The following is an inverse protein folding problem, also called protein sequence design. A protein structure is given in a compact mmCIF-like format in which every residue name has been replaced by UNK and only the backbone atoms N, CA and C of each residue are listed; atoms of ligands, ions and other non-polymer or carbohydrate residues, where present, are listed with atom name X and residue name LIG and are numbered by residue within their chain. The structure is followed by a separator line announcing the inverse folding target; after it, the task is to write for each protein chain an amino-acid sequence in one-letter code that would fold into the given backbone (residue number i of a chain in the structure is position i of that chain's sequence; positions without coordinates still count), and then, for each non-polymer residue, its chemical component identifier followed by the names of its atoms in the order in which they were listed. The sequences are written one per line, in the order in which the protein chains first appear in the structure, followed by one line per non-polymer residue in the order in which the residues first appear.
data_IF_999558630999
#
_entry.id   IF_999558630999
#
_cell.length_a   1.000
_cell.length_b   1.000
_cell.length_c   1.000
_cell.angle_alpha   90.00
_cell.angle_beta   90.00
_cell.angle_gamma   90.00
#
_symmetry.space_group_name_H-M   'P 1'
#
loop_
_entity.id
_entity.type
_entity.pdbx_description
1 polymer ?
#
# COMPACT_ATOMS: atom_id res chain seq x y z
N UNK A 1 2.74 11.35 -28.91
CA UNK A 1 3.77 11.54 -29.53
C UNK A 1 4.14 10.03 -29.26
N UNK A 2 3.29 8.59 -29.48
CA UNK A 2 3.70 7.49 -29.58
C UNK A 2 4.50 6.71 -30.22
N UNK A 3 4.83 7.45 -31.43
CA UNK A 3 5.68 6.91 -32.67
C UNK A 3 7.10 7.12 -32.84
N UNK A 4 7.66 6.31 -32.33
CA UNK A 4 9.43 6.82 -33.21
C UNK A 4 9.59 6.52 -34.78
N UNK A 5 10.25 7.00 -35.29
CA UNK A 5 10.16 7.07 -36.25
C UNK A 5 11.64 5.96 -36.93
N UNK A 6 11.12 5.22 -37.87
CA UNK A 6 11.75 3.96 -37.80
C UNK A 6 12.35 3.90 -39.45
N UNK A 7 12.13 5.15 -40.55
CA UNK A 7 12.99 4.89 -41.27
C UNK A 7 14.56 4.89 -41.80
N UNK A 8 14.73 4.00 -42.66
CA UNK A 8 16.30 3.92 -42.82
C UNK A 8 17.07 4.45 -43.87
N UNK A 9 17.62 5.65 -42.55
CA UNK A 9 18.61 6.68 -43.04
C UNK A 9 19.94 6.42 -42.69
N UNK A 10 20.91 7.67 -43.56
CA UNK A 10 22.27 7.74 -42.97
C UNK A 10 23.01 8.90 -42.96
N UNK A 11 24.20 9.03 -42.44
CA UNK A 11 24.66 10.18 -42.11
C UNK A 11 24.06 11.34 -41.20
N UNK A 12 23.87 12.77 -41.65
CA UNK A 12 23.01 13.87 -40.84
C UNK A 12 21.59 13.12 -40.65
N UNK A 13 21.08 12.70 -41.04
CA UNK A 13 19.78 12.57 -41.04
C UNK A 13 19.18 11.30 -40.55
N UNK A 14 20.44 10.65 -40.09
CA UNK A 14 20.48 9.47 -38.91
C UNK A 14 20.25 10.16 -37.84
N UNK A 15 21.34 10.95 -37.75
CA UNK A 15 21.73 11.79 -36.03
C UNK A 15 20.40 12.87 -36.27
N UNK A 16 19.65 13.51 -37.34
CA UNK A 16 17.87 13.59 -36.91
C UNK A 16 17.24 12.73 -36.32
N UNK A 17 17.41 11.62 -36.85
CA UNK A 17 16.42 10.59 -36.33
C UNK A 17 16.32 10.46 -35.27
N UNK A 18 17.75 10.01 -34.80
CA UNK A 18 18.13 9.21 -33.12
C UNK A 18 18.02 10.59 -32.27
N UNK A 19 18.26 11.65 -32.38
CA UNK A 19 17.77 13.19 -31.62
C UNK A 19 16.43 13.41 -31.51
N UNK A 20 15.63 12.83 -32.64
CA UNK A 20 14.31 13.23 -32.43
C UNK A 20 14.08 12.21 -31.73
N UNK A 21 13.95 10.80 -31.72
CA UNK A 21 13.68 9.81 -31.11
C UNK A 21 13.91 9.64 -29.63
N UNK A 22 15.41 10.25 -29.23
CA UNK A 22 15.46 10.79 -27.96
C UNK A 22 14.52 11.89 -27.63
N UNK A 23 13.97 12.63 -28.19
CA UNK A 23 12.97 13.79 -27.98
C UNK A 23 11.76 13.09 -27.68
N UNK A 24 11.52 12.28 -28.36
CA UNK A 24 10.01 11.27 -28.06
C UNK A 24 10.57 10.34 -26.97
N UNK A 25 11.55 10.04 -26.35
CA UNK A 25 11.73 9.51 -25.24
C UNK A 25 11.14 9.63 -24.28
N UNK A 26 11.99 10.96 -24.22
CA UNK A 26 12.19 12.42 -23.47
C UNK A 26 10.75 12.71 -22.60
N UNK A 27 9.76 13.13 -23.80
CA UNK A 27 8.69 13.80 -23.70
C UNK A 27 8.09 12.75 -23.18
N UNK A 28 7.96 11.52 -23.29
CA UNK A 28 6.93 10.26 -22.90
C UNK A 28 7.25 9.79 -21.40
N UNK A 29 8.22 10.02 -21.22
CA UNK A 29 8.94 9.39 -19.83
C UNK A 29 8.56 10.75 -18.85
N UNK A 30 8.30 11.89 -19.70
CA UNK A 30 7.95 13.63 -18.63
C UNK A 30 6.46 13.65 -18.33
N UNK A 31 5.73 12.99 -19.67
CA UNK A 31 3.91 12.72 -19.72
C UNK A 31 3.93 11.59 -18.47
N UNK A 32 4.47 10.28 -18.38
CA UNK A 32 4.09 9.32 -17.59
C UNK A 32 4.23 9.59 -16.23
N UNK A 33 6.04 10.32 -15.84
CA UNK A 33 5.56 10.80 -14.41
C UNK A 33 4.92 12.02 -13.78
N UNK A 34 4.68 12.60 -15.26
CA UNK A 34 3.64 13.86 -14.45
C UNK A 34 1.96 13.36 -14.51
N UNK A 35 1.77 12.23 -15.20
CA UNK A 35 0.37 11.44 -14.62
C UNK A 35 0.50 10.54 -13.28
N UNK A 36 1.28 9.86 -13.02
CA UNK A 36 1.90 9.39 -11.72
C UNK A 36 1.76 10.12 -10.56
N UNK A 37 2.24 11.36 -10.72
CA UNK A 37 2.37 12.23 -9.57
C UNK A 37 0.65 12.68 -9.45
N UNK A 38 0.10 13.14 -10.64
CA UNK A 38 -1.42 13.52 -10.32
C UNK A 38 -2.04 12.91 -9.61
N UNK A 39 -2.07 11.25 -10.64
CA UNK A 39 -2.40 10.41 -9.66
C UNK A 39 -2.48 10.15 -7.84
N UNK A 40 -1.32 9.99 -7.61
CA UNK A 40 -0.56 10.09 -6.26
C UNK A 40 -1.58 11.66 -5.48
N UNK A 41 -1.20 12.70 -6.10
CA UNK A 41 -1.55 13.88 -5.48
C UNK A 41 -3.39 13.45 -5.08
N UNK A 42 -4.08 13.33 -6.48
CA UNK A 42 -5.31 13.46 -6.25
C UNK A 42 -6.18 11.85 -5.64
N UNK A 43 -5.26 10.99 -5.42
CA UNK A 43 -5.85 9.80 -4.28
C UNK A 43 -5.57 9.88 -2.96
N UNK A 44 -4.47 10.79 -2.67
CA UNK A 44 -4.20 11.44 -1.24
C UNK A 44 -5.05 12.25 -0.69
N UNK A 45 -5.48 13.03 -1.77
CA UNK A 45 -6.27 14.13 -1.20
C UNK A 45 -7.75 13.39 -1.10
N UNK A 46 -8.23 12.85 -2.24
CA UNK A 46 -9.49 11.80 -2.21
C UNK A 46 -9.29 11.02 -0.81
N UNK A 47 -8.64 10.45 -0.08
CA UNK A 47 -8.06 9.46 1.15
C UNK A 47 -8.60 10.55 2.37
N UNK A 48 -7.41 11.69 2.25
CA UNK A 48 -7.70 12.83 3.64
C UNK A 48 -9.19 13.01 3.81
N UNK A 49 -9.90 13.31 2.01
CA UNK A 49 -10.87 14.23 2.69
C UNK A 49 -12.05 12.91 3.37
N UNK A 50 -11.69 12.13 2.99
CA UNK A 50 -12.41 10.38 3.25
C UNK A 50 -12.52 10.21 5.17
N UNK A 51 -11.20 10.61 5.08
CA UNK A 51 -10.71 10.14 6.49
C UNK A 51 -11.26 11.12 7.58
N UNK A 52 -11.26 12.66 6.85
CA UNK A 52 -11.73 13.57 7.51
C UNK A 52 -12.94 13.24 8.41
N UNK A 53 -12.78 13.74 9.82
CA UNK A 53 -14.15 13.86 10.75
C UNK A 53 -14.40 12.61 11.08
N UNK A 54 -14.32 11.27 10.84
CA UNK A 54 -13.89 10.48 11.05
C UNK A 54 -13.32 10.23 12.78
N UNK A 55 -14.31 9.16 13.79
CA UNK A 55 -14.51 9.23 15.28
C UNK A 55 -14.31 7.66 15.69
N UNK A 56 -14.47 6.37 14.67
CA UNK A 56 -14.40 5.66 15.20
C UNK A 56 -13.45 4.66 14.10
N UNK A 57 -12.49 3.68 15.34
CA UNK A 57 -11.47 3.18 13.88
C UNK A 57 -11.81 2.17 13.47
N UNK A 58 -13.04 1.28 14.32
CA UNK A 58 -13.82 0.31 13.19
C UNK A 58 -14.35 0.44 12.08
N UNK A 59 -14.55 2.02 11.83
CA UNK A 59 -15.59 2.64 10.72
C UNK A 59 -14.47 2.64 9.92
N UNK A 60 -13.47 3.41 10.64
CA UNK A 60 -12.07 4.60 9.71
C UNK A 60 -11.47 2.89 8.98
N UNK A 61 -11.21 2.01 9.36
CA UNK A 61 -10.31 0.23 9.23
C UNK A 61 -11.02 -0.15 7.89
N UNK A 62 -12.32 0.07 8.08
CA UNK A 62 -13.45 -0.94 7.00
C UNK A 62 -13.19 0.06 5.54
N UNK A 63 -13.57 1.64 5.73
CA UNK A 63 -13.86 1.97 4.62
C UNK A 63 -12.68 2.25 3.86
N UNK A 64 -11.19 2.71 4.83
CA UNK A 64 -9.96 2.76 4.36
C UNK A 64 -9.75 1.51 3.26
N UNK A 65 -9.90 -0.07 4.12
CA UNK A 65 -9.51 -1.51 2.97
C UNK A 65 -10.46 -1.54 1.90
N UNK A 66 -11.78 -0.92 2.19
CA UNK A 66 -12.67 -1.09 1.05
C UNK A 66 -12.04 -0.20 -0.41
N UNK A 67 -12.06 0.82 -0.29
CA UNK A 67 -11.28 2.53 -0.80
C UNK A 67 -10.28 1.77 -1.63
N UNK A 68 -8.89 1.69 -0.82
CA UNK A 68 -7.35 1.14 -0.47
C UNK A 68 -7.28 -0.08 -1.48
N UNK A 69 -7.81 -1.13 -1.21
CA UNK A 69 -7.53 -2.28 -2.01
C UNK A 69 -7.56 -2.34 -3.14
N UNK A 70 -8.93 -1.68 -3.82
CA UNK A 70 -8.93 -1.87 -5.35
C UNK A 70 -8.03 -0.85 -5.84
N UNK A 71 -7.76 0.40 -5.24
CA UNK A 71 -7.34 1.89 -5.68
C UNK A 71 -5.91 0.76 -6.20
N UNK A 72 -4.99 -0.25 -5.31
CA UNK A 72 -4.12 -0.78 -5.63
C UNK A 72 -3.64 -2.27 -6.22
N UNK A 73 -4.64 -2.32 -6.54
CA UNK A 73 -4.97 -3.65 -7.05
C UNK A 73 -4.83 -4.85 -5.89
N UNK A 74 -5.18 -4.70 -4.42
CA UNK A 74 -5.21 -5.73 -3.41
C UNK A 74 -6.24 -6.30 -3.59
N UNK A 75 -5.90 -7.58 -3.40
CA UNK A 75 -7.25 -8.44 -3.62
C UNK A 75 -7.72 -8.99 -1.80
N UNK A 76 -6.72 -8.76 -1.17
CA UNK A 76 -7.03 -9.15 0.56
C UNK A 76 -5.75 -8.07 1.20
N UNK A 77 -6.71 -7.65 2.49
CA UNK A 77 -5.92 -6.59 3.19
C UNK A 77 -6.72 -6.28 4.44
N UNK A 78 -5.40 -6.18 5.49
CA UNK A 78 -5.54 -6.28 6.99
C UNK A 78 -5.55 -4.86 7.93
N UNK A 79 -5.87 -4.42 8.74
CA UNK A 79 -5.05 -3.45 9.52
C UNK A 79 -5.55 -3.98 11.07
N UNK A 80 -4.36 -3.91 11.34
CA UNK A 80 -4.26 -4.17 12.81
C UNK A 80 -3.58 -2.78 13.75
N UNK A 81 -4.57 -2.50 14.63
CA UNK A 81 -4.19 -1.17 15.48
C UNK A 81 -3.05 -1.90 16.59
N UNK A 82 -2.30 -0.65 17.23
CA UNK A 82 -1.74 -1.05 18.37
C UNK A 82 -2.32 -0.82 20.12
N UNK A 83 -2.50 -1.79 20.66
CA UNK A 83 -3.11 -1.42 21.83
C UNK A 83 -2.18 -1.95 22.88
N UNK A 84 -2.58 -1.42 24.72
CA UNK A 84 -1.75 -1.83 25.46
C UNK A 84 -2.07 -3.37 25.82
N UNK A 85 -1.20 -4.24 26.24
CA UNK A 85 -1.38 -5.34 26.48
C UNK A 85 -1.24 -5.10 28.04
N UNK A 86 -2.63 -6.54 28.84
CA UNK A 86 -3.05 -6.83 29.97
C UNK A 86 -1.83 -6.42 31.20
N UNK A 87 -0.40 -6.84 30.41
CA UNK A 87 0.71 -6.49 31.64
C UNK A 87 1.11 -5.05 31.05
N UNK A 88 0.90 -4.66 31.86
CA UNK A 88 1.35 -2.77 31.90
C UNK A 88 2.14 -1.95 30.93
N UNK A 89 2.92 -2.79 30.36
CA UNK A 89 4.11 -2.52 29.49
C UNK A 89 4.87 -2.85 27.88
N UNK A 90 3.94 -4.18 28.07
CA UNK A 90 3.74 -4.35 26.57
C UNK A 90 2.54 -3.97 25.89
N UNK A 91 3.22 -3.34 24.42
CA UNK A 91 2.36 -3.02 22.97
C UNK A 91 2.10 -4.68 22.26
N UNK A 92 0.91 -4.51 22.08
CA UNK A 92 0.23 -5.83 21.24
C UNK A 92 -0.45 -5.09 20.03
N UNK A 93 -0.56 -6.19 19.18
CA UNK A 93 -1.27 -5.72 17.64
C UNK A 93 -2.70 -6.50 18.09
N UNK A 94 -3.77 -5.43 17.59
CA UNK A 94 -4.70 -6.11 17.40
C UNK A 94 -5.60 -5.86 16.15
N UNK A 95 -6.47 -7.05 15.48
CA UNK A 95 -6.95 -6.77 14.34
C UNK A 95 -8.39 -6.25 14.38
N UNK A 96 -8.35 -5.38 13.25
CA UNK A 96 -9.00 -4.21 13.18
C UNK A 96 -10.32 -4.36 12.75
N UNK A 97 -9.79 -4.62 11.17
CA UNK A 97 -10.64 -4.68 10.51
C UNK A 97 -9.98 -5.89 9.38
N UNK A 98 -10.84 -6.06 8.12
CA UNK A 98 -10.51 -6.82 7.03
C UNK A 98 -10.91 -6.80 5.90
N UNK A 99 -10.70 -6.98 4.66
CA UNK A 99 -10.87 -6.54 3.11
C UNK A 99 -10.79 -7.90 2.24
N UNK A 100 -11.60 -8.68 2.24
CA UNK A 100 -11.91 -9.99 2.18
C UNK A 100 -10.77 -11.27 2.66
N UNK A 101 -10.61 -10.91 3.94
CA UNK A 101 -10.25 -11.67 4.47
C UNK A 101 -10.96 -13.09 4.98
N UNK A 102 -10.34 -13.97 4.91
CA UNK A 102 -11.07 -15.14 5.19
C UNK A 102 -11.05 -15.57 6.84
N UNK A 103 -11.45 -14.73 7.96
CA UNK A 103 -11.60 -14.34 9.15
C UNK A 103 -11.80 -15.42 9.81
N UNK A 104 -11.52 -16.67 10.19
CA UNK A 104 -11.71 -16.86 11.71
C UNK A 104 -11.99 -14.82 12.81
N UNK A 105 -12.39 -15.57 13.87
CA UNK A 105 -13.04 -14.58 14.85
C UNK A 105 -12.27 -12.89 15.08
N UNK A 106 -12.54 -11.68 14.63
CA UNK A 106 -11.73 -10.82 14.52
C UNK A 106 -10.86 -10.43 15.98
N UNK A 107 -11.92 -10.96 16.90
CA UNK A 107 -11.29 -10.31 18.43
C UNK A 107 -10.30 -11.75 19.15
N UNK A 108 -10.05 -12.64 18.19
CA UNK A 108 -8.81 -13.23 18.34
C UNK A 108 -7.55 -13.20 17.89
N UNK A 109 -7.53 -12.71 16.75
CA UNK A 109 -6.13 -12.14 16.40
C UNK A 109 -5.36 -11.07 17.14
N UNK A 110 -4.04 -11.27 17.89
CA UNK A 110 -3.37 -10.43 18.80
C UNK A 110 -2.13 -11.34 18.15
N UNK A 111 -1.03 -10.20 17.72
CA UNK A 111 0.53 -10.32 17.42
C UNK A 111 1.01 -9.65 18.61
N UNK A 112 2.42 -10.22 18.31
CA UNK A 112 2.97 -9.48 19.13
C UNK A 112 3.93 -9.00 18.28
N UNK A 113 5.11 -7.56 19.26
CA UNK A 113 5.84 -7.08 17.97
C UNK A 113 6.88 -7.96 18.05
N UNK A 114 7.13 -7.69 16.62
CA UNK A 114 7.70 -8.82 16.07
C UNK A 114 7.79 -10.39 15.80
N UNK A 115 6.50 -10.23 16.37
CA UNK A 115 5.95 -11.86 16.12
C UNK A 115 5.27 -11.89 14.36
N UNK A 116 6.20 -12.62 13.25
CA UNK A 116 5.59 -12.44 11.82
C UNK A 116 5.99 -11.46 11.10
N UNK A 117 5.55 -10.99 9.92
CA UNK A 117 5.50 -9.72 9.12
C UNK A 117 5.18 -8.32 10.01
N UNK A 118 3.83 -8.79 9.95
CA UNK A 118 3.26 -7.75 10.73
C UNK A 118 3.89 -7.14 11.63
N UNK A 119 4.20 -8.16 12.79
CA UNK A 119 4.97 -8.36 13.78
C UNK A 119 6.28 -6.93 14.03
N UNK A 120 6.47 -7.94 12.85
CA UNK A 120 8.66 -7.11 12.80
C UNK A 120 8.27 -5.51 11.64
N UNK A 121 7.41 -5.54 11.05
CA UNK A 121 6.98 -3.96 10.55
C UNK A 121 6.82 -3.40 11.67
N UNK A 122 5.97 -3.38 12.79
CA UNK A 122 5.71 -3.29 14.14
C UNK A 122 6.67 -2.48 14.92
N UNK A 123 7.92 -3.53 15.49
CA UNK A 123 8.80 -3.67 15.95
C UNK A 123 10.14 -2.42 14.92
N UNK A 124 10.38 -2.48 14.10
CA UNK A 124 11.19 -2.08 13.18
C UNK A 124 10.66 -0.88 12.32
N UNK A 125 9.21 -0.75 12.54
CA UNK A 125 8.73 0.55 11.93
C UNK A 125 9.20 0.74 10.34
N UNK A 126 9.53 0.01 9.77
CA UNK A 126 9.85 0.03 8.58
C UNK A 126 9.23 -0.94 7.31
N UNK A 127 8.70 -0.50 6.32
CA UNK A 127 7.58 -1.33 5.32
C UNK A 127 8.42 -2.52 4.46
N UNK A 128 7.64 -3.09 4.66
CA UNK A 128 8.09 -4.70 4.17
C UNK A 128 7.20 -5.20 2.99
N UNK A 129 8.03 -5.30 2.07
CA UNK A 129 7.52 -5.64 0.48
C UNK A 129 8.04 -6.70 -0.24
N UNK A 130 7.19 -8.46 0.02
CA UNK A 130 7.93 -9.43 -0.26
C UNK A 130 7.37 -9.49 -1.68
N UNK A 131 8.04 -9.84 -2.65
CA UNK A 131 7.59 -10.07 -4.46
C UNK A 131 8.01 -12.01 -4.62
N UNK A 132 7.00 -12.46 -5.40
CA UNK A 132 7.40 -13.78 -6.18
C UNK A 132 7.13 -15.40 -4.52
N UNK A 133 6.04 -14.84 -3.90
CA UNK A 133 6.07 -15.82 -2.84
C UNK A 133 5.91 -16.99 -3.23
N UNK A 134 6.86 -17.78 -2.38
CA UNK A 134 6.76 -19.65 -2.71
C UNK A 134 5.38 -20.00 -2.88
N UNK A 135 5.06 -21.37 -3.60
CA UNK A 135 4.22 -22.61 -3.33
C UNK A 135 4.11 -22.69 -1.76
N UNK A 136 2.83 -22.33 -1.65
CA UNK A 136 1.96 -22.90 -0.35
C UNK A 136 2.16 -22.00 0.88
N UNK A 137 2.75 -20.92 0.59
CA UNK A 137 2.21 -19.37 0.94
C UNK A 137 0.44 -19.25 1.04
N UNK A 138 0.29 -18.10 2.31
CA UNK A 138 -0.92 -17.33 2.56
C UNK A 138 -1.61 -17.93 0.90
N UNK A 139 -3.05 -18.54 1.38
CA UNK A 139 -3.95 -18.09 -0.12
C UNK A 139 -5.15 -17.02 -0.17
N UNK A 140 -5.20 -16.40 -1.02
CA UNK A 140 -6.03 -15.86 -1.67
C UNK A 140 -7.30 -16.38 -2.03
N UNK A 141 -8.25 -17.24 -1.45
CA UNK A 141 -9.62 -17.93 -1.32
C UNK A 141 -10.88 -16.90 -2.24
N UNK A 142 -11.72 -17.54 -2.87
CA UNK A 142 -12.97 -16.75 -3.12
C UNK A 142 -13.72 -18.06 -3.67
N UNK A 143 -15.05 -17.90 -3.98
CA UNK A 143 -15.77 -19.24 -4.60
C UNK A 143 -15.26 -19.80 -5.54
N UNK A 144 -14.44 -18.81 -6.46
CA UNK A 144 -13.46 -19.11 -7.91
C UNK A 144 -12.50 -19.32 -7.85
N UNK A 145 -11.87 -18.83 -6.75
CA UNK A 145 -10.00 -18.28 -6.84
C UNK A 145 -10.12 -18.59 -5.58
N UNK A 146 -8.78 -19.62 -5.70
CA UNK A 146 -7.43 -20.01 -4.98
C UNK A 146 -5.84 -19.77 -5.22
N UNK A 147 -5.50 -18.96 -5.11
CA UNK A 147 -4.21 -18.66 -5.44
C UNK A 147 -3.39 -18.18 -4.42
N UNK A 148 -2.10 -18.39 -4.78
CA UNK A 148 -1.05 -17.52 -3.70
C UNK A 148 -0.80 -16.13 -4.47
N UNK A 149 -0.87 -15.01 -3.42
CA UNK A 149 -0.30 -13.40 -3.91
C UNK A 149 0.74 -14.10 -4.16
N UNK A 150 0.88 -12.54 -5.27
CA UNK A 150 2.25 -12.47 -5.90
C UNK A 150 3.32 -11.93 -5.22
N UNK A 151 2.48 -11.29 -4.31
CA UNK A 151 3.12 -9.87 -3.74
C UNK A 151 2.12 -9.73 -2.64
N UNK A 152 3.01 -9.50 -1.33
CA UNK A 152 2.73 -9.07 0.03
C UNK A 152 3.53 -7.90 0.15
N UNK A 153 2.91 -6.66 0.99
CA UNK A 153 3.08 -5.21 1.28
C UNK A 153 2.69 -5.18 2.62
N UNK A 154 3.45 -4.87 3.65
CA UNK A 154 3.32 -4.91 5.10
C UNK A 154 3.69 -3.26 5.48
N UNK A 155 2.94 -2.00 5.78
CA UNK A 155 2.97 -1.22 5.80
C UNK A 155 3.19 -0.73 7.27
N UNK A 156 4.01 0.53 8.42
CA UNK A 156 4.03 1.02 9.63
C UNK A 156 2.99 2.25 9.29
N UNK A 157 2.34 2.44 10.13
CA UNK A 157 1.40 3.60 10.04
C UNK A 157 1.71 4.30 11.83
N UNK A 158 2.70 5.01 11.62
CA UNK A 158 3.59 6.19 12.34
C UNK A 158 2.29 7.46 12.68
N UNK A 159 2.39 8.30 13.83
CA UNK A 159 2.26 9.27 14.57
C UNK A 159 3.33 9.75 15.30
N UNK A 160 4.18 10.86 15.13
CA UNK A 160 5.77 10.97 15.25
C UNK A 160 6.81 9.90 15.55
N UNK A 161 7.12 9.45 16.29
CA UNK A 161 7.97 8.24 16.80
C UNK A 161 7.00 7.17 17.13
N UNK A 162 6.10 7.20 17.04
CA UNK A 162 5.23 5.67 17.32
C UNK A 162 4.50 5.24 16.45
N UNK A 163 4.38 3.57 16.64
CA UNK A 163 3.39 3.11 15.47
C UNK A 163 2.06 3.15 16.26
N UNK A 164 1.39 3.23 15.41
CA UNK A 164 -0.21 2.90 15.48
C UNK A 164 -1.04 2.55 15.27
N UNK A 165 -0.47 1.72 14.28
CA UNK A 165 -1.03 0.35 13.22
C UNK A 165 -0.18 0.01 12.36
N UNK A 166 -0.54 -1.18 11.53
CA UNK A 166 0.67 -1.67 10.80
C UNK A 166 -0.80 -2.61 9.94
N UNK A 167 -0.29 -1.81 8.49
CA UNK A 167 -1.42 -2.41 7.51
C UNK A 167 -0.58 -3.72 6.17
N UNK A 168 -1.04 -4.08 6.07
CA UNK A 168 -0.85 -5.83 5.26
C UNK A 168 -2.06 -5.94 3.86
N UNK A 169 -1.68 -5.92 2.79
CA UNK A 169 -1.78 -5.97 1.50
C UNK A 169 -1.70 -7.16 0.46
N UNK A 170 -1.86 -7.84 0.56
CA UNK A 170 -1.63 -9.02 -0.72
C UNK A 170 -2.81 -9.07 -2.16
N UNK A 171 -1.76 -9.14 -2.91
CA UNK A 171 -2.35 -9.02 -4.70
C UNK A 171 -1.84 -10.11 -5.49
N UNK A 172 -2.69 -10.34 -6.61
CA UNK A 172 -1.89 -11.32 -7.33
C UNK A 172 -0.94 -10.87 -8.03
N UNK A 173 -0.61 -9.67 -8.19
CA UNK A 173 0.62 -8.62 -9.04
C UNK A 173 1.27 -8.22 -8.21
N UNK A 174 2.69 -7.89 -8.67
CA UNK A 174 3.03 -6.80 -7.82
C UNK A 174 2.99 -5.36 -7.97
N UNK A 175 3.40 -5.31 -6.47
CA UNK A 175 2.94 -3.46 -6.47
C UNK A 175 3.98 -2.51 -7.23
N UNK A 176 3.52 -2.04 -7.94
CA UNK A 176 4.10 -0.63 -8.98
C UNK A 176 4.96 0.71 -7.75
N UNK A 177 6.03 0.80 -8.52
CA UNK A 177 6.56 2.01 -7.54
C UNK A 177 5.71 2.95 -7.30
N UNK A 178 4.77 3.41 -7.93
CA UNK A 178 3.71 4.35 -7.46
C UNK A 178 2.68 3.69 -6.21
N UNK A 179 2.47 2.78 -6.49
CA UNK A 179 1.57 2.59 -5.97
C UNK A 179 2.01 2.33 -4.03
N UNK A 180 3.54 1.73 -3.96
CA UNK A 180 3.74 1.60 -2.70
C UNK A 180 4.83 3.50 -2.01
N UNK A 181 4.89 4.01 -3.40
CA UNK A 181 4.64 5.83 -2.98
C UNK A 181 3.56 6.39 -2.32
N UNK A 182 2.24 6.21 -2.80
CA UNK A 182 1.11 6.44 -2.27
C UNK A 182 0.86 5.72 -1.12
N UNK A 183 0.84 4.72 -0.28
CA UNK A 183 0.72 3.44 0.69
C UNK A 183 2.11 4.37 1.57
N UNK A 184 2.89 4.84 1.27
CA UNK A 184 4.01 5.14 2.32
C UNK A 184 3.76 6.76 2.59
N UNK A 185 3.00 7.15 2.08
CA UNK A 185 2.77 8.56 2.17
C UNK A 185 1.13 8.82 2.52
N UNK A 186 0.43 7.99 2.38
CA UNK A 186 -0.82 7.94 3.04
C UNK A 186 -0.93 7.26 4.07
N UNK A 187 0.17 6.25 4.94
CA UNK A 187 0.46 5.65 6.15
C UNK A 187 0.54 6.95 7.17
N UNK A 188 1.34 8.47 6.64
CA UNK A 188 1.45 9.54 7.72
C UNK A 188 0.22 9.68 7.98
N UNK A 189 -0.78 9.91 7.06
CA UNK A 189 -2.49 10.23 6.96
C UNK A 189 -2.86 9.87 8.13
N UNK A 190 -3.32 8.48 8.24
CA UNK A 190 -3.61 7.42 8.60
C UNK A 190 -3.24 7.85 10.06
N UNK A 191 -1.47 7.53 10.32
CA UNK A 191 -1.21 7.94 11.44
C UNK A 191 -2.08 9.18 12.26
N UNK A 192 -2.11 10.39 11.50
CA UNK A 192 -2.67 11.50 12.46
C UNK A 192 -4.13 11.38 13.16
N UNK A 193 -4.81 10.66 11.92
CA UNK A 193 -5.80 10.97 12.12
C UNK A 193 -6.20 9.12 13.24
N UNK A 194 -5.90 8.13 13.02
CA UNK A 194 -5.77 7.36 14.29
C UNK A 194 -5.32 8.00 15.53
N UNK A 195 -4.37 9.18 15.70
CA UNK A 195 -3.98 9.40 17.21
C UNK A 195 -4.79 10.66 17.22
N UNK A 196 -5.57 11.47 16.50
CA UNK A 196 -7.26 12.35 16.38
C UNK A 196 -8.26 11.47 17.01
N UNK A 197 -8.11 9.98 17.32
CA UNK A 197 -9.52 9.64 17.30
C UNK A 197 -8.92 8.70 18.60
N UNK A 198 -8.05 8.45 19.04
CA UNK A 198 -7.41 7.74 20.42
C UNK A 198 -7.58 8.72 21.37
N UNK A 199 -7.26 10.18 20.70
CA UNK A 199 -7.14 11.31 22.18
C UNK A 199 -8.72 11.66 22.09
N UNK A 200 -9.61 11.50 21.65
CA UNK A 200 -10.62 11.92 22.04
C UNK A 200 -11.62 10.60 22.90
#
# INVERSE_FOLDING_TARGET
LTRSITVDVRGELADLKDNMNSMIGTLRATTESGREQDWLKTNLARFSDMMQGQRDLLTLGRMLLTELAPLVNAQQGVIYVVEAADDRDQRQLRHLAGYADNGGEPTARVLEFGQGLVGQVAAQGQLIQINDLPPGSVQIESGLLNAAPRSVIVIPVRFEDQIKAVVELASLDQFTASQRAFLEQLSGSIGIVLNTIEAT
#
